data_IF_227413466375
#
_entry.id   IF_227413466375
#
_cell.length_a   1.000
_cell.length_b   1.000
_cell.length_c   1.000
_cell.angle_alpha   90.00
_cell.angle_beta   90.00
_cell.angle_gamma   90.00
#
_symmetry.space_group_name_H-M   'P 1'
#
loop_
_entity.id
_entity.type
_entity.pdbx_description
1 polymer ?
#
# COMPACT_ATOMS: atom_id res chain seq x y z
N UNK A 1 -10.29 4.29 -36.48
CA UNK A 1 -10.35 5.08 -35.54
C UNK A 1 -9.28 5.76 -35.48
N UNK A 2 -8.78 6.65 -35.07
CA UNK A 2 -6.93 7.00 -34.81
C UNK A 2 -7.03 6.50 -33.44
N UNK A 3 -6.22 5.51 -33.34
CA UNK A 3 -5.07 5.16 -31.93
C UNK A 3 -4.17 6.17 -31.33
N UNK A 4 -4.38 7.66 -31.90
CA UNK A 4 -3.76 8.90 -31.30
C UNK A 4 -3.83 9.53 -30.21
N UNK A 5 -3.31 9.60 -29.31
CA UNK A 5 -3.79 10.75 -27.79
C UNK A 5 -4.09 11.59 -28.37
N UNK A 6 -5.28 12.26 -28.03
CA UNK A 6 -6.02 13.52 -28.70
C UNK A 6 -6.10 14.70 -27.76
N UNK A 7 -6.25 14.31 -26.31
CA UNK A 7 -6.67 14.71 -25.93
C UNK A 7 -6.78 14.23 -24.12
N UNK A 8 -6.69 14.77 -23.01
CA UNK A 8 -7.03 13.91 -21.96
C UNK A 8 -8.26 14.57 -20.99
N UNK A 9 -8.93 14.39 -19.74
CA UNK A 9 -10.24 14.95 -19.32
C UNK A 9 -9.91 13.85 -17.98
N UNK A 10 -9.60 15.49 -16.73
CA UNK A 10 -9.75 15.18 -15.71
C UNK A 10 -11.09 15.68 -14.85
N UNK A 11 -11.19 15.38 -13.51
CA UNK A 11 -12.02 16.64 -12.90
C UNK A 11 -12.12 17.38 -12.74
N UNK A 12 -10.97 18.26 -12.99
CA UNK A 12 -10.65 20.04 -12.70
C UNK A 12 -11.13 20.15 -14.16
N UNK A 13 -10.50 19.74 -15.05
CA UNK A 13 -11.26 20.26 -16.95
C UNK A 13 -12.47 20.08 -16.80
N UNK A 14 -13.14 19.23 -15.81
CA UNK A 14 -15.29 18.54 -16.52
C UNK A 14 -15.31 20.20 -15.06
N UNK A 15 -14.62 20.37 -14.17
CA UNK A 15 -15.26 21.25 -13.03
C UNK A 15 -15.00 22.75 -13.50
N UNK A 16 -14.37 23.35 -14.41
CA UNK A 16 -13.89 24.42 -14.83
C UNK A 16 -15.05 24.60 -16.33
N UNK A 17 -15.01 23.66 -16.91
CA UNK A 17 -16.26 24.02 -18.16
C UNK A 17 -17.65 23.88 -17.32
N UNK A 18 -18.26 23.30 -16.36
CA UNK A 18 -19.28 23.42 -15.77
C UNK A 18 -19.21 25.18 -15.20
N UNK A 19 -18.12 25.43 -14.16
CA UNK A 19 -17.71 26.76 -14.17
C UNK A 19 -17.97 28.03 -14.86
N UNK A 20 -17.58 27.58 -15.91
CA UNK A 20 -17.70 29.29 -16.94
C UNK A 20 -18.91 28.59 -17.71
N UNK A 21 -19.59 27.19 -17.70
CA UNK A 21 -20.76 27.79 -18.35
C UNK A 21 -22.24 27.92 -17.18
N UNK A 22 -21.93 27.95 -16.06
CA UNK A 22 -22.86 28.41 -15.14
C UNK A 22 -23.33 29.89 -14.73
N UNK A 23 -21.79 30.89 -15.07
CA UNK A 23 -21.62 32.08 -15.14
C UNK A 23 -22.19 32.57 -16.68
N UNK A 24 -22.22 31.80 -17.82
CA UNK A 24 -23.38 32.20 -18.44
C UNK A 24 -25.34 31.50 -18.17
N UNK A 25 -25.23 30.99 -18.13
CA UNK A 25 -26.73 30.57 -17.36
C UNK A 25 -26.84 31.54 -16.43
N UNK A 26 -26.74 31.64 -15.62
CA UNK A 26 -27.28 33.03 -14.49
C UNK A 26 -27.89 33.88 -15.41
N UNK A 27 -26.97 34.52 -16.47
CA UNK A 27 -27.32 35.17 -17.37
C UNK A 27 -28.55 34.89 -18.19
N UNK A 28 -29.00 34.37 -18.47
CA UNK A 28 -30.08 33.44 -19.37
C UNK A 28 -31.05 32.15 -18.50
N UNK A 29 -32.09 32.42 -17.82
CA UNK A 29 -33.15 31.64 -17.29
C UNK A 29 -33.99 30.76 -18.44
N UNK A 30 -33.23 29.43 -18.28
CA UNK A 30 -34.23 28.72 -19.30
C UNK A 30 -33.67 26.94 -18.75
N UNK A 31 -34.67 25.96 -18.54
CA UNK A 31 -34.64 24.71 -18.28
C UNK A 31 -34.12 23.59 -19.38
N UNK A 32 -34.24 24.36 -20.92
CA UNK A 32 -33.69 23.99 -21.99
C UNK A 32 -32.06 23.93 -21.54
N UNK A 33 -32.06 24.85 -21.11
CA UNK A 33 -30.23 25.09 -21.35
C UNK A 33 -29.92 23.98 -20.28
N UNK A 34 -29.85 23.59 -19.09
CA UNK A 34 -29.06 22.81 -18.59
C UNK A 34 -29.40 21.04 -18.69
N UNK A 35 -30.36 20.85 -19.79
CA UNK A 35 -30.15 20.29 -20.53
C UNK A 35 -29.17 19.92 -21.17
N UNK A 36 -28.44 20.71 -22.09
CA UNK A 36 -27.73 21.23 -22.84
C UNK A 36 -26.31 20.94 -22.31
N UNK A 37 -25.93 21.09 -21.05
CA UNK A 37 -24.80 20.93 -20.33
C UNK A 37 -24.43 19.40 -20.58
N UNK A 38 -25.12 18.62 -19.90
CA UNK A 38 -24.80 17.16 -20.33
C UNK A 38 -24.51 16.75 -21.27
N UNK A 39 -24.98 17.23 -22.93
CA UNK A 39 -24.75 17.02 -24.02
C UNK A 39 -23.84 17.34 -24.45
N UNK A 40 -22.55 17.91 -24.01
CA UNK A 40 -21.61 18.36 -24.88
C UNK A 40 -20.28 17.50 -25.19
N UNK A 41 -19.54 17.66 -26.02
CA UNK A 41 -18.76 17.00 -26.79
C UNK A 41 -17.38 17.05 -25.66
N UNK A 42 -17.00 15.72 -25.63
CA UNK A 42 -15.40 16.19 -24.79
C UNK A 42 -14.03 17.05 -25.07
N UNK A 43 -14.28 17.34 -26.22
CA UNK A 43 -13.16 17.88 -26.85
C UNK A 43 -13.26 19.32 -26.51
N UNK A 44 -14.14 19.86 -25.83
CA UNK A 44 -15.18 21.26 -25.44
C UNK A 44 -14.52 21.59 -23.76
N UNK A 45 -14.28 20.35 -22.69
CA UNK A 45 -13.58 20.16 -21.94
C UNK A 45 -12.71 19.21 -21.44
N UNK A 46 -11.93 18.95 -22.65
CA UNK A 46 -10.64 18.04 -22.90
C UNK A 46 -9.25 19.19 -22.78
N UNK A 47 -8.22 18.40 -22.21
CA UNK A 47 -6.55 19.49 -22.11
C UNK A 47 -5.93 18.31 -23.00
N UNK A 48 -4.67 19.56 -22.96
CA UNK A 48 -3.48 18.57 -23.96
C UNK A 48 -2.82 18.27 -22.51
N UNK A 49 -2.50 16.95 -22.49
CA UNK A 49 -2.15 16.38 -20.97
C UNK A 49 -0.29 16.35 -21.05
N UNK A 50 0.24 16.27 -20.27
CA UNK A 50 2.10 16.45 -20.30
C UNK A 50 2.16 14.73 -20.76
N UNK A 51 2.96 14.65 -21.58
CA UNK A 51 2.94 13.23 -21.84
C UNK A 51 4.82 12.94 -21.95
N UNK A 52 4.70 11.52 -21.27
CA UNK A 52 6.00 10.97 -21.34
C UNK A 52 6.21 9.35 -22.06
N UNK A 53 7.47 9.22 -22.02
CA UNK A 53 7.39 7.77 -22.51
C UNK A 53 7.95 6.76 -21.92
N UNK A 54 7.83 5.35 -22.17
CA UNK A 54 7.95 4.34 -21.15
C UNK A 54 9.15 4.11 -20.40
N UNK A 55 10.32 4.73 -21.20
CA UNK A 55 11.74 4.81 -20.84
C UNK A 55 12.33 6.34 -20.22
N UNK A 56 10.90 7.15 -19.40
CA UNK A 56 11.32 8.10 -19.30
C UNK A 56 11.32 8.19 -18.10
N UNK A 57 12.69 8.91 -17.01
CA UNK A 57 13.33 8.70 -15.92
C UNK A 57 13.01 9.17 -14.49
N UNK A 58 12.41 8.81 -13.46
CA UNK A 58 11.47 8.87 -12.53
C UNK A 58 11.87 10.39 -11.88
N UNK A 59 12.87 11.19 -11.78
CA UNK A 59 12.74 12.52 -11.49
C UNK A 59 12.50 13.36 -12.83
N UNK A 60 12.44 13.09 -13.95
CA UNK A 60 11.72 13.52 -15.00
C UNK A 60 10.46 13.89 -14.56
N UNK A 61 9.80 12.55 -14.56
CA UNK A 61 8.17 12.59 -14.31
C UNK A 61 8.31 12.82 -13.03
N UNK A 62 8.75 13.51 -12.10
CA UNK A 62 8.78 14.63 -11.25
C UNK A 62 8.42 15.91 -11.52
N UNK A 63 9.60 16.53 -12.24
CA UNK A 63 9.72 17.62 -12.81
C UNK A 63 8.34 17.88 -13.77
N UNK A 64 7.77 16.74 -14.12
CA UNK A 64 7.22 16.87 -15.25
C UNK A 64 5.47 17.19 -14.13
N UNK A 65 5.49 16.60 -13.12
CA UNK A 65 4.15 16.51 -12.45
C UNK A 65 4.29 17.91 -11.34
N UNK A 66 5.31 18.37 -11.48
CA UNK A 66 5.33 19.96 -10.85
C UNK A 66 4.52 20.86 -11.49
N UNK A 67 4.95 20.81 -12.61
CA UNK A 67 3.81 21.14 -13.99
C UNK A 67 2.36 21.28 -14.33
N UNK A 68 2.27 20.35 -13.73
CA UNK A 68 1.22 19.73 -14.03
C UNK A 68 0.73 18.24 -13.70
N UNK A 69 -0.79 18.27 -13.09
CA UNK A 69 -1.28 17.18 -12.14
C UNK A 69 -0.82 15.82 -12.43
N UNK A 70 -1.28 15.25 -13.86
CA UNK A 70 -1.00 13.98 -14.03
C UNK A 70 0.18 13.97 -16.02
N UNK A 71 0.91 13.00 -15.77
CA UNK A 71 1.69 12.18 -17.18
C UNK A 71 1.09 11.35 -17.51
N UNK A 72 0.56 11.46 -18.73
CA UNK A 72 0.26 10.18 -19.67
C UNK A 72 1.37 9.51 -20.44
N UNK A 73 1.50 8.68 -19.97
CA UNK A 73 2.55 7.68 -20.19
C UNK A 73 2.22 7.23 -22.50
N UNK A 74 3.11 7.71 -23.00
CA UNK A 74 2.84 7.31 -24.13
C UNK A 74 3.70 6.27 -25.47
N UNK A 75 3.06 5.54 -25.66
CA UNK A 75 3.71 4.41 -26.61
C UNK A 75 3.54 4.33 -27.86
N UNK A 76 3.89 4.77 -28.95
CA UNK A 76 3.63 4.64 -30.33
C UNK A 76 2.50 5.45 -30.52
N UNK A 77 2.77 6.95 -29.73
CA UNK A 77 1.18 7.52 -30.18
C UNK A 77 -0.11 6.78 -29.50
N UNK A 78 0.24 6.05 -28.99
CA UNK A 78 -1.12 5.79 -28.44
C UNK A 78 -0.89 5.72 -26.42
N UNK A 79 -1.61 6.45 -25.76
CA UNK A 79 -1.60 6.01 -24.50
C UNK A 79 -1.73 5.04 -23.50
N UNK A 80 -0.99 4.36 -22.64
CA UNK A 80 -0.28 3.04 -22.08
C UNK A 80 -0.67 3.23 -20.44
N UNK A 81 -0.60 4.33 -20.70
CA UNK A 81 -0.44 4.53 -18.46
C UNK A 81 -0.69 6.04 -18.58
N UNK A 82 -0.94 6.23 -17.28
CA UNK A 82 -1.22 7.34 -16.76
C UNK A 82 -0.37 7.52 -15.15
N UNK A 83 0.62 8.95 -14.68
CA UNK A 83 1.74 8.57 -13.38
C UNK A 83 0.77 10.12 -12.55
N UNK A 84 0.33 9.83 -11.82
CA UNK A 84 0.11 10.99 -10.48
C UNK A 84 1.13 11.19 -9.65
N UNK A 85 0.79 12.71 -9.05
CA UNK A 85 1.63 12.65 -7.61
C UNK A 85 1.31 11.51 -6.58
N UNK A 86 0.68 10.87 -6.66
CA UNK A 86 0.29 10.09 -5.53
C UNK A 86 0.98 8.53 -5.56
N UNK A 87 1.12 8.42 -7.12
CA UNK A 87 1.70 7.14 -7.49
C UNK A 87 3.39 7.22 -7.13
N UNK A 88 4.07 8.24 -7.28
CA UNK A 88 5.54 8.82 -7.23
C UNK A 88 5.65 9.04 -5.55
N UNK A 89 4.27 9.46 -4.89
CA UNK A 89 4.63 9.49 -3.58
C UNK A 89 4.75 7.82 -2.70
N UNK A 90 4.04 7.03 -3.18
CA UNK A 90 3.75 5.62 -2.59
C UNK A 90 5.11 4.84 -2.87
N UNK A 91 5.98 5.16 -4.28
CA UNK A 91 7.18 4.31 -4.53
C UNK A 91 8.36 5.30 -3.48
N UNK A 92 7.65 6.45 -3.29
CA UNK A 92 9.03 7.23 -2.45
C UNK A 92 8.52 7.22 -1.08
N UNK A 93 7.86 6.77 -0.37
CA UNK A 93 7.09 6.54 0.30
C UNK A 93 7.69 5.46 1.13
N UNK A 94 8.68 5.54 2.49
CA UNK A 94 9.13 4.46 3.10
C UNK A 94 8.48 3.46 3.62
N UNK A 95 8.42 2.06 2.97
CA UNK A 95 7.11 1.17 3.20
C UNK A 95 7.12 1.07 5.15
N UNK A 96 5.70 0.95 5.26
CA UNK A 96 5.20 1.02 6.67
C UNK A 96 6.04 -0.15 6.79
N UNK A 97 6.83 -0.18 7.87
CA UNK A 97 7.41 -1.59 8.73
C UNK A 97 5.91 -1.97 9.29
N UNK A 98 5.85 -3.28 9.15
CA UNK A 98 4.83 -3.55 10.36
C UNK A 98 5.02 -3.53 11.58
N UNK A 99 4.44 -2.90 12.91
CA UNK A 99 4.80 -2.20 13.87
C UNK A 99 5.20 -3.43 14.98
N UNK A 100 6.07 -3.33 15.59
CA UNK A 100 6.96 -4.46 16.56
C UNK A 100 6.84 -3.38 18.31
N UNK A 101 6.03 -4.12 19.20
CA UNK A 101 5.70 -3.84 20.67
C UNK A 101 6.44 -4.64 21.39
N UNK A 102 7.03 -3.84 22.29
CA UNK A 102 8.22 -4.69 23.10
C UNK A 102 8.05 -4.26 24.36
N UNK A 103 7.64 -5.87 25.42
CA UNK A 103 6.85 -5.07 26.92
C UNK A 103 7.96 -6.43 27.94
N UNK A 104 8.28 -5.63 29.30
CA UNK A 104 8.39 -6.37 30.58
C UNK A 104 10.16 -6.22 30.82
N UNK A 105 10.82 -5.82 29.59
CA UNK A 105 12.21 -5.66 29.72
C UNK A 105 12.41 -4.15 29.81
N UNK A 106 13.61 -3.71 30.61
CA UNK A 106 14.07 -2.29 31.29
C UNK A 106 15.04 -1.89 29.28
N UNK A 107 15.82 -3.30 28.92
CA UNK A 107 16.70 -2.56 27.70
C UNK A 107 15.72 -3.40 26.42
N UNK A 108 15.21 -2.67 25.70
CA UNK A 108 14.23 -3.10 24.76
C UNK A 108 14.37 -2.99 23.10
N UNK A 109 15.28 -2.03 23.19
CA UNK A 109 15.96 -1.50 22.28
C UNK A 109 16.75 -2.29 21.06
N UNK A 110 17.77 -3.50 22.21
CA UNK A 110 18.54 -4.71 21.44
C UNK A 110 17.02 -5.52 20.73
N UNK A 111 15.79 -5.87 21.14
CA UNK A 111 15.02 -7.11 20.68
C UNK A 111 14.79 -6.21 19.64
N UNK A 112 13.96 -4.78 19.84
CA UNK A 112 13.19 -4.62 18.84
C UNK A 112 13.82 -3.98 17.71
N UNK A 113 15.01 -3.61 17.20
CA UNK A 113 15.93 -4.06 16.29
C UNK A 113 16.32 -5.18 15.75
N UNK A 114 16.59 -6.45 16.54
CA UNK A 114 16.07 -7.77 16.17
C UNK A 114 15.05 -7.97 15.18
N UNK A 115 13.74 -7.67 16.14
CA UNK A 115 12.66 -8.09 15.40
C UNK A 115 12.77 -7.58 14.12
N UNK A 116 12.40 -6.15 14.27
CA UNK A 116 12.19 -5.08 13.40
C UNK A 116 13.43 -5.58 12.37
N UNK A 117 14.45 -6.24 11.60
CA UNK A 117 15.22 -6.98 10.86
C UNK A 117 13.89 -8.23 10.29
N UNK A 118 13.69 -8.74 11.07
CA UNK A 118 12.99 -9.95 10.58
C UNK A 118 11.57 -9.73 10.23
N UNK A 119 11.11 -8.71 10.50
CA UNK A 119 9.50 -8.60 10.31
C UNK A 119 9.37 -8.22 9.26
N UNK A 120 10.40 -8.12 7.64
CA UNK A 120 9.91 -7.88 6.69
C UNK A 120 9.85 -9.21 6.23
N UNK A 121 10.55 -10.00 6.80
CA UNK A 121 10.55 -11.68 6.30
C UNK A 121 8.83 -12.12 6.49
N UNK A 122 8.47 -11.74 7.67
CA UNK A 122 7.04 -12.18 8.74
C UNK A 122 5.84 -11.05 8.03
N UNK A 123 6.35 -10.15 7.41
CA UNK A 123 5.36 -9.40 6.46
C UNK A 123 5.20 -10.59 5.49
N UNK A 124 5.97 -10.96 4.75
CA UNK A 124 5.91 -11.81 3.16
C UNK A 124 4.84 -13.08 3.57
N UNK A 125 4.81 -13.43 5.34
CA UNK A 125 4.43 -14.37 5.55
C UNK A 125 3.23 -14.30 6.00
N UNK A 126 2.54 -12.57 5.66
CA UNK A 126 1.23 -12.16 6.42
C UNK A 126 1.07 -11.76 7.65
N UNK A 127 2.19 -11.35 8.35
CA UNK A 127 2.47 -10.25 9.49
C UNK A 127 2.37 -9.11 9.49
N UNK A 128 1.08 -8.41 10.25
CA UNK A 128 0.95 -7.34 10.03
C UNK A 128 1.41 -6.17 11.95
N UNK A 129 1.42 -7.23 12.86
CA UNK A 129 2.02 -6.75 14.11
C UNK A 129 2.58 -7.52 14.73
N UNK A 130 3.67 -7.52 15.76
CA UNK A 130 4.49 -8.61 16.40
C UNK A 130 4.42 -7.49 18.21
N UNK A 131 3.95 -8.66 18.69
CA UNK A 131 3.87 -7.97 20.19
C UNK A 131 4.55 -9.14 21.08
N UNK A 132 5.57 -8.70 21.93
CA UNK A 132 6.67 -9.14 22.71
C UNK A 132 6.81 -8.92 24.06
N UNK A 133 6.35 -9.75 24.93
CA UNK A 133 6.00 -9.62 26.06
C UNK A 133 7.21 -10.21 27.26
N UNK A 134 7.97 -9.76 27.73
CA UNK A 134 9.48 -10.93 28.45
C UNK A 134 8.93 -10.68 29.84
N UNK A 135 8.92 -11.66 30.61
CA UNK A 135 9.21 -11.70 32.14
C UNK A 135 10.01 -12.51 32.77
N UNK A 136 10.89 -11.09 33.79
CA UNK A 136 12.10 -11.96 34.82
C UNK A 136 11.20 -12.68 35.84
N UNK A 137 11.36 -13.65 35.96
CA UNK A 137 10.83 -14.96 37.17
C UNK A 137 12.05 -14.96 37.81
N UNK A 138 11.82 -14.46 38.97
CA UNK A 138 12.62 -15.03 40.36
C UNK A 138 14.01 -14.16 40.08
N UNK A 139 14.69 -14.81 41.40
CA UNK A 139 16.22 -14.43 41.85
C UNK A 139 17.04 -14.75 41.01
N UNK A 140 17.03 -16.19 40.27
CA UNK A 140 17.51 -17.14 39.53
C UNK A 140 17.42 -16.58 38.53
N UNK A 141 17.78 -15.58 37.01
CA UNK A 141 17.72 -15.13 35.98
C UNK A 141 17.17 -16.55 35.08
N UNK A 142 15.70 -16.23 34.98
CA UNK A 142 15.32 -16.79 34.40
C UNK A 142 14.44 -15.96 33.88
N UNK A 143 14.30 -15.94 32.43
CA UNK A 143 13.11 -15.08 31.54
C UNK A 143 11.97 -16.13 31.10
N UNK A 144 11.03 -15.78 30.99
CA UNK A 144 9.57 -15.92 30.33
C UNK A 144 9.41 -14.89 29.18
N UNK A 145 9.03 -15.66 28.16
CA UNK A 145 9.04 -14.39 26.58
C UNK A 145 7.39 -15.59 26.26
N UNK A 146 6.98 -14.25 25.82
CA UNK A 146 5.71 -14.49 25.04
C UNK A 146 5.32 -13.70 23.76
N UNK A 147 5.11 -14.10 22.12
CA UNK A 147 5.23 -13.55 21.30
C UNK A 147 3.87 -13.65 20.64
N UNK A 148 3.19 -12.37 20.19
CA UNK A 148 2.28 -12.70 19.44
C UNK A 148 2.16 -12.12 17.75
N UNK A 149 1.88 -12.42 16.88
CA UNK A 149 2.12 -12.45 16.10
C UNK A 149 0.54 -12.43 14.93
N UNK A 150 0.03 -11.05 15.02
CA UNK A 150 -1.19 -10.97 13.97
C UNK A 150 -1.05 -10.96 12.39
N UNK A 151 -2.41 -11.37 12.03
CA UNK A 151 -2.19 -11.76 10.43
C UNK A 151 -3.62 -11.25 9.95
N UNK A 152 -4.03 -11.09 8.92
CA UNK A 152 -6.06 -10.92 8.43
C UNK A 152 -6.55 -11.75 9.03
N UNK A 153 -6.34 -12.72 9.26
CA UNK A 153 -7.15 -14.31 10.11
C UNK A 153 -7.67 -14.11 11.53
N UNK A 154 -6.61 -13.24 11.99
CA UNK A 154 -6.14 -13.78 13.68
C UNK A 154 -4.96 -13.54 14.03
N UNK A 155 -4.27 -13.75 14.80
CA UNK A 155 -3.17 -13.92 15.39
C UNK A 155 -2.15 -15.38 15.86
N UNK A 156 -1.17 -15.63 16.12
CA UNK A 156 -0.14 -16.58 15.94
C UNK A 156 0.30 -16.19 17.34
N UNK A 157 0.80 -17.46 18.40
CA UNK A 157 0.92 -17.08 19.39
C UNK A 157 1.82 -18.57 20.00
N UNK A 158 3.40 -17.66 20.58
CA UNK A 158 4.16 -18.74 20.72
C UNK A 158 4.74 -18.39 22.28
N UNK A 159 5.17 -19.49 23.18
CA UNK A 159 5.76 -19.01 24.24
C UNK A 159 7.11 -19.80 24.74
N UNK A 160 8.14 -19.45 25.37
CA UNK A 160 9.10 -20.54 26.40
C UNK A 160 9.76 -19.52 27.13
N UNK A 161 10.46 -20.55 28.08
CA UNK A 161 11.28 -20.03 29.23
C UNK A 161 12.73 -19.99 28.60
N UNK A 162 13.72 -19.13 28.74
CA UNK A 162 15.09 -19.18 28.65
C UNK A 162 15.61 -19.10 30.04
N UNK A 163 17.45 -19.27 30.36
CA UNK A 163 17.57 -18.61 31.32
C UNK A 163 18.57 -17.45 30.94
N UNK A 164 19.10 -16.95 29.85
CA UNK A 164 18.96 -15.79 29.36
C UNK A 164 18.23 -15.26 28.76
N UNK A 165 18.08 -13.72 28.18
CA UNK A 165 17.36 -13.01 27.56
C UNK A 165 17.85 -13.19 25.82
N UNK A 166 18.63 -13.97 25.17
CA UNK A 166 19.29 -14.00 24.12
C UNK A 166 18.51 -15.50 23.65
N UNK A 167 18.96 -16.51 24.34
CA UNK A 167 18.66 -17.81 24.07
C UNK A 167 17.12 -17.43 24.37
N UNK A 168 16.00 -16.60 25.42
CA UNK A 168 14.80 -16.85 25.11
C UNK A 168 14.29 -16.00 23.47
N UNK A 169 14.84 -15.28 22.92
CA UNK A 169 14.74 -14.08 22.07
C UNK A 169 14.65 -14.98 20.71
N UNK A 170 15.93 -15.91 20.55
CA UNK A 170 15.87 -16.81 19.76
C UNK A 170 14.76 -18.02 19.55
N UNK A 171 15.01 -18.51 20.54
CA UNK A 171 13.43 -19.86 20.92
C UNK A 171 12.65 -19.15 20.42
N UNK A 172 11.82 -17.74 21.19
CA UNK A 172 10.64 -16.96 20.74
C UNK A 172 10.52 -17.07 19.15
N UNK A 173 11.60 -16.85 18.16
CA UNK A 173 11.39 -16.48 17.27
C UNK A 173 11.40 -18.20 16.49
N UNK A 174 12.45 -18.76 16.67
CA UNK A 174 12.28 -20.21 15.86
C UNK A 174 10.87 -21.05 15.84
N UNK A 175 10.15 -21.04 17.59
CA UNK A 175 8.62 -21.55 17.31
C UNK A 175 7.54 -20.29 16.64
N UNK A 176 7.54 -19.06 16.96
CA UNK A 176 6.70 -18.47 16.19
C UNK A 176 6.84 -18.51 14.05
N UNK A 177 8.10 -18.52 13.82
CA UNK A 177 8.14 -18.38 12.41
C UNK A 177 8.12 -20.30 11.88
N UNK A 178 7.94 -21.13 13.13
CA UNK A 178 7.03 -21.98 12.40
C UNK A 178 5.49 -22.13 12.47
N UNK A 179 5.45 -21.88 13.41
CA UNK A 179 3.90 -21.19 13.69
C UNK A 179 3.59 -20.92 12.07
N UNK A 180 4.16 -19.50 11.53
CA UNK A 180 3.74 -19.02 10.45
C UNK A 180 3.77 -19.78 9.12
N UNK A 181 4.72 -20.45 9.23
CA UNK A 181 4.89 -21.47 8.11
C UNK A 181 4.32 -22.76 7.78
N UNK A 182 3.67 -23.25 8.67
CA UNK A 182 2.24 -24.16 8.82
C UNK A 182 1.13 -23.75 8.35
N UNK A 183 0.97 -22.55 8.98
CA UNK A 183 -0.14 -21.67 8.56
C UNK A 183 -0.76 -21.62 7.03
N UNK A 184 1.04 -20.69 6.64
CA UNK A 184 0.86 -20.87 5.39
C UNK A 184 0.42 -21.96 4.93
N UNK A 185 1.29 -22.96 4.47
CA UNK A 185 1.18 -24.28 3.89
C UNK A 185 -0.13 -24.68 4.00
N UNK A 186 -0.82 -24.61 5.19
CA UNK A 186 -1.93 -24.88 5.28
C UNK A 186 -3.05 -24.61 4.60
N UNK A 187 -3.16 -22.90 4.28
CA UNK A 187 -3.75 -22.21 3.51
C UNK A 187 -3.40 -22.27 1.51
N UNK A 188 -2.01 -22.92 1.52
CA UNK A 188 -2.29 -23.33 0.17
C UNK A 188 -2.92 -24.23 0.13
N UNK A 189 -2.53 -25.25 0.99
CA UNK A 189 -3.44 -26.71 0.39
C UNK A 189 -4.97 -26.44 0.36
N UNK A 190 -5.36 -25.65 1.19
CA UNK A 190 -7.27 -25.15 1.21
C UNK A 190 -7.58 -24.38 0.25
N UNK A 191 -6.64 -23.58 0.01
CA UNK A 191 -6.64 -23.44 -1.96
C UNK A 191 -6.91 -24.07 -3.02
N UNK A 192 -5.84 -25.11 -3.10
CA UNK A 192 -6.02 -26.34 -4.10
C UNK A 192 -7.07 -27.07 -4.03
N UNK A 193 -7.34 -27.41 -2.66
CA UNK A 193 -8.49 -28.10 -2.67
C UNK A 193 -9.75 -27.12 -2.77
N UNK A 194 -10.23 -26.15 -2.73
CA UNK A 194 -11.28 -25.57 -2.75
C UNK A 194 -11.22 -25.72 -4.33
N UNK A 195 -9.96 -25.13 -5.12
CA UNK A 195 -10.18 -25.00 -6.80
C UNK A 195 -10.43 -26.32 -7.30
N UNK A 196 -9.77 -27.83 -6.54
CA UNK A 196 -10.48 -28.85 -7.17
C UNK A 196 -11.93 -29.55 -7.31
N UNK A 197 -12.54 -28.63 -5.73
CA UNK A 197 -13.82 -28.85 -5.41
C UNK A 197 -15.02 -27.79 -6.51
N UNK A 198 -14.63 -26.95 -6.90
CA UNK A 198 -15.35 -25.76 -8.05
C UNK A 198 -15.77 -25.99 -9.13
N UNK A 199 -15.56 -27.06 -9.73
CA UNK A 199 -15.89 -27.42 -11.08
C UNK A 199 -16.70 -27.97 -10.84
#
# INVERSE_FOLDING_TARGET
>A
WKEELSGCINLFSITRFLYQKKERIESFRSAKEKENILNNPAKYFSFVPITASEDTALDEIVRMLQNGEEVVIVENRKPVGIIKARDVLEVLAPKEKIPVLVSGVEDRREILDYFEKISEKWEKLGAQKIVIQIEKLGVRERYFGRIKVYTKKGFLIASTHAIDLISLIRDLRSKIEREMIKEKEMREERRKMLKMRGE
#
